data_IF_174628631375
#
_entry.id   IF_174628631375
#
_cell.length_a   1.000
_cell.length_b   1.000
_cell.length_c   1.000
_cell.angle_alpha   90.00
_cell.angle_beta   90.00
_cell.angle_gamma   90.00
#
_symmetry.space_group_name_H-M   'P 1'
#
loop_
_entity.id
_entity.type
_entity.pdbx_description
1 polymer ?
#
# COMPACT_ATOMS: atom_id res chain seq x y z
N UNK A 1 0.14 -13.31 -7.61
CA UNK A 1 0.09 -11.72 -8.27
C UNK A 1 -0.14 -10.74 -7.23
N UNK A 2 0.67 -9.89 -6.76
CA UNK A 2 0.97 -8.65 -6.10
C UNK A 2 -0.59 -8.43 -5.84
N UNK A 3 -1.20 -7.08 -4.60
CA UNK A 3 -2.10 -6.64 -4.80
C UNK A 3 -1.84 -5.27 -4.02
N UNK A 4 -2.67 -4.05 -4.88
CA UNK A 4 -2.75 -2.74 -4.72
C UNK A 4 -4.01 -2.12 -3.97
N UNK A 5 -3.35 -1.12 -3.12
CA UNK A 5 -5.32 -0.39 -2.72
C UNK A 5 -4.77 0.94 -2.54
N UNK A 6 -5.50 1.93 -2.62
CA UNK A 6 -6.10 3.32 -2.52
C UNK A 6 -6.80 4.14 -1.84
N UNK A 7 -7.01 4.70 -1.49
CA UNK A 7 -7.58 5.82 -1.48
C UNK A 7 -7.16 7.77 -1.70
N UNK A 8 -7.72 7.82 -2.36
CA UNK A 8 -7.69 9.41 -2.85
C UNK A 8 -8.72 10.50 -2.76
N UNK A 9 -8.75 11.20 -1.81
CA UNK A 9 -9.80 12.43 -1.35
C UNK A 9 -8.88 13.64 -1.98
N UNK A 10 -9.69 14.52 -2.59
CA UNK A 10 -9.30 15.90 -3.09
C UNK A 10 -9.73 16.89 -1.73
N UNK A 11 -10.68 16.60 -1.25
CA UNK A 11 -10.93 18.04 -0.06
C UNK A 11 -9.92 17.21 1.43
N UNK A 12 -8.58 16.36 0.86
CA UNK A 12 -7.81 16.24 2.39
C UNK A 12 -8.23 14.90 3.23
N UNK A 13 -7.23 13.80 3.21
CA UNK A 13 -7.96 12.31 4.08
C UNK A 13 -8.30 12.94 5.21
N UNK A 14 -9.38 12.31 6.01
CA UNK A 14 -9.42 12.26 7.18
C UNK A 14 -8.35 11.66 8.01
N UNK A 15 -8.68 11.73 9.63
CA UNK A 15 -7.39 10.91 9.98
C UNK A 15 -7.75 9.31 10.44
N UNK A 16 -8.73 8.98 10.11
CA UNK A 16 -9.60 7.67 10.17
C UNK A 16 -9.00 6.91 8.82
N UNK A 17 -8.86 7.85 8.02
CA UNK A 17 -8.12 7.46 6.33
C UNK A 17 -7.07 7.60 6.19
N UNK A 18 -6.18 7.61 7.11
CA UNK A 18 -4.50 8.09 6.65
C UNK A 18 -4.25 6.35 6.81
N UNK A 19 -4.54 5.41 7.56
CA UNK A 19 -4.33 3.89 7.68
C UNK A 19 -5.03 3.26 6.69
N UNK A 20 -5.96 3.62 5.67
CA UNK A 20 -7.09 3.06 4.62
C UNK A 20 -6.09 2.24 3.84
N UNK A 21 -5.33 2.56 3.12
CA UNK A 21 -4.61 1.82 2.32
C UNK A 21 -3.65 0.46 3.08
N UNK A 22 -3.00 0.74 4.35
CA UNK A 22 -2.72 -0.27 5.06
C UNK A 22 -3.87 -1.41 5.46
N UNK A 23 -4.67 -1.10 5.75
CA UNK A 23 -6.04 -1.91 5.96
C UNK A 23 -6.01 -2.80 4.81
N UNK A 24 -6.36 -2.14 3.62
CA UNK A 24 -7.22 -3.00 2.56
C UNK A 24 -5.71 -3.70 2.03
N UNK A 25 -4.58 -3.42 2.40
CA UNK A 25 -3.63 -4.32 1.79
C UNK A 25 -3.29 -5.58 2.60
N UNK A 26 -3.78 -5.53 3.86
CA UNK A 26 -3.73 -6.71 5.15
C UNK A 26 -5.16 -7.54 4.12
N UNK A 27 -5.84 -7.30 3.45
CA UNK A 27 -6.84 -8.35 3.28
C UNK A 27 -6.46 -8.99 1.70
N UNK A 28 -5.87 -8.22 0.85
CA UNK A 28 -4.75 -8.88 -0.11
C UNK A 28 -3.89 -9.64 0.62
N UNK A 29 -3.04 -9.82 1.50
CA UNK A 29 -1.98 -10.45 1.83
C UNK A 29 -1.50 -11.94 0.95
N UNK A 30 -2.66 -12.41 0.85
CA UNK A 30 -2.61 -14.12 0.00
C UNK A 30 -2.09 -13.30 -1.34
N UNK A 31 -2.23 -12.13 -1.92
CA UNK A 31 -1.77 -12.14 -3.36
C UNK A 31 -0.28 -12.16 -3.23
N UNK A 32 -0.07 -11.57 -1.86
CA UNK A 32 1.23 -10.60 -1.73
C UNK A 32 1.47 -11.15 -0.69
N UNK A 33 1.93 -11.92 -0.20
CA UNK A 33 2.38 -12.61 1.26
C UNK A 33 3.43 -12.26 1.54
N UNK A 34 4.86 -11.59 0.85
CA UNK A 34 6.22 -11.53 1.23
C UNK A 34 6.46 -10.52 1.84
N UNK A 35 5.63 -9.33 1.36
CA UNK A 35 5.85 -7.97 2.22
C UNK A 35 4.24 -7.04 2.10
N UNK A 36 4.35 -6.39 3.33
CA UNK A 36 3.16 -5.27 3.26
C UNK A 36 3.97 -4.01 3.13
N UNK A 37 3.65 -3.09 2.27
CA UNK A 37 3.72 -1.59 2.75
C UNK A 37 2.39 -0.92 2.58
N UNK A 38 3.28 0.57 2.95
CA UNK A 38 2.06 1.76 2.80
C UNK A 38 2.29 3.04 2.68
N UNK A 39 1.40 4.27 2.07
CA UNK A 39 2.27 5.61 2.23
C UNK A 39 1.10 5.95 2.45
N UNK A 40 1.21 7.27 2.97
CA UNK A 40 -0.16 8.32 3.01
C UNK A 40 0.45 9.45 3.00
N UNK A 41 -0.02 10.57 2.58
CA UNK A 41 -0.40 12.48 2.66
C UNK A 41 -1.19 12.81 2.88
N UNK A 42 -1.21 13.88 2.51
CA UNK A 42 -3.01 14.89 2.75
C UNK A 42 -4.09 14.44 2.20
N UNK A 43 -3.95 13.75 1.16
CA UNK A 43 -4.80 13.43 -0.06
C UNK A 43 -5.05 11.96 -0.37
N UNK A 44 -3.89 11.28 -0.20
CA UNK A 44 -4.38 9.77 -0.66
C UNK A 44 -3.28 8.91 0.84
N UNK A 45 -4.11 7.59 0.78
CA UNK A 45 -3.39 6.72 1.36
C UNK A 45 -3.84 5.46 0.39
N UNK A 46 -1.75 4.95 0.36
CA UNK A 46 -1.54 4.10 -0.76
C UNK A 46 -1.69 2.61 0.30
N UNK A 47 -1.27 1.25 -0.33
CA UNK A 47 -1.14 -0.21 0.34
C UNK A 47 -0.67 -0.54 -0.72
N UNK A 48 0.26 -1.39 -0.45
CA UNK A 48 0.91 -3.09 -1.37
C UNK A 48 0.82 -4.17 -0.78
N UNK A 49 0.55 -5.36 -1.18
CA UNK A 49 0.67 -6.38 -0.74
C UNK A 49 1.97 -7.05 -1.89
N UNK A 50 2.94 -7.28 -1.55
CA UNK A 50 3.90 -7.75 -2.49
C UNK A 50 4.39 -9.38 -2.91
N UNK A 51 4.05 -9.50 -3.67
CA UNK A 51 5.10 -10.92 -4.22
C UNK A 51 6.13 -10.77 -4.80
N UNK A 52 7.62 -11.31 -4.39
CA UNK A 52 8.90 -10.70 -4.66
C UNK A 52 9.23 -11.67 -5.46
N UNK A 53 9.42 -11.11 -6.60
CA UNK A 53 9.64 -12.18 -7.85
C UNK A 53 11.19 -11.63 -8.63
N UNK A 54 11.22 -9.99 -8.72
CA UNK A 54 12.33 -9.26 -9.53
C UNK A 54 12.73 -8.55 -8.11
N UNK A 55 13.96 -8.35 -7.84
CA UNK A 55 14.74 -7.56 -7.16
C UNK A 55 14.07 -7.72 -5.52
N UNK A 56 14.22 -8.76 -4.75
CA UNK A 56 13.53 -9.68 -3.85
C UNK A 56 13.81 -8.21 -2.56
N UNK A 57 15.18 -7.88 -2.30
CA UNK A 57 15.71 -7.33 -1.80
C UNK A 57 15.54 -5.57 -1.32
N UNK A 58 15.60 -4.77 -2.46
CA UNK A 58 15.59 -3.69 -2.84
C UNK A 58 14.30 -3.05 -3.31
N UNK A 59 13.22 -3.71 -3.87
CA UNK A 59 12.11 -3.45 -4.72
C UNK A 59 10.87 -3.21 -3.69
N UNK A 60 11.02 -2.83 -2.35
CA UNK A 60 9.93 -2.58 -1.83
C UNK A 60 8.83 -1.47 -2.04
N UNK A 61 7.72 -1.77 -2.02
CA UNK A 61 6.25 -0.74 -2.30
C UNK A 61 5.58 -0.28 -1.06
N UNK A 62 5.03 1.01 -1.29
CA UNK A 62 5.24 1.74 -2.44
C UNK A 62 6.68 2.39 -2.44
N UNK A 63 7.10 2.72 -3.58
CA UNK A 63 8.38 3.56 -4.24
C UNK A 63 7.75 4.55 -3.94
N UNK A 64 8.80 5.89 -3.80
CA UNK A 64 9.26 7.12 -3.28
C UNK A 64 10.42 7.87 -4.39
N UNK A 65 10.27 8.57 -5.02
CA UNK A 65 11.02 9.41 -5.90
C UNK A 65 12.19 10.58 -4.78
#
# INVERSE_FOLDING_TARGET
MCGITGLVRFSGLRPDERDRGWRMATLLRHRGPDALGSFADDCASLGHARLSIIDPTAGHQPMSN
#
